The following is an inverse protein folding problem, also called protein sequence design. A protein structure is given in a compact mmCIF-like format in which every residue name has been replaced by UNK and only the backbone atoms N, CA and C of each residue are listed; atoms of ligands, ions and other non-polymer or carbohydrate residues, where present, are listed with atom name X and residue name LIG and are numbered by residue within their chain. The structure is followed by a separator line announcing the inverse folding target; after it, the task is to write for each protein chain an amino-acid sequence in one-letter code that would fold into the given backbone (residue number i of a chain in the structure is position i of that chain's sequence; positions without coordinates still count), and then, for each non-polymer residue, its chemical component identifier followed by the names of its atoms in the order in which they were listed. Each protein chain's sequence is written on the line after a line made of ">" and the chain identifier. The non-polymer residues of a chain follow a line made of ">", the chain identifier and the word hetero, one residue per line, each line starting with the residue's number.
data_IF_482242186342
#
_entry.id   IF_482242186342
#
_cell.length_a   1.000
_cell.length_b   1.000
_cell.length_c   1.000
_cell.angle_alpha   90.00
_cell.angle_beta   90.00
_cell.angle_gamma   90.00
#
_symmetry.space_group_name_H-M   'P 1'
#
loop_
_entity.id
_entity.type
_entity.pdbx_description
1 polymer ?
#
# COMPACT_ATOMS: atom_id res chain seq x y z
N UNK A 1 23.15 -8.42 1.94
CA UNK A 1 22.22 -8.10 0.75
C UNK A 1 21.76 -9.36 1.44
N UNK A 2 20.00 -8.69 2.12
CA UNK A 2 18.83 -9.45 2.79
C UNK A 2 18.26 -9.37 1.11
N UNK A 3 17.49 -10.56 0.81
CA UNK A 3 16.60 -10.78 -0.44
C UNK A 3 15.38 -10.79 0.25
N UNK A 4 14.55 -9.64 0.12
CA UNK A 4 13.61 -9.80 0.53
C UNK A 4 12.47 -9.89 -0.44
N UNK A 5 12.10 -11.15 -0.38
CA UNK A 5 11.33 -11.91 -1.01
C UNK A 5 9.66 -12.02 -0.33
N UNK A 6 9.18 -10.10 -1.48
CA UNK A 6 7.81 -10.18 -0.86
C UNK A 6 6.64 -11.37 -1.40
N UNK A 7 6.52 -12.36 0.01
CA UNK A 7 5.48 -13.13 -0.78
C UNK A 7 3.99 -12.44 -1.08
N UNK A 8 3.25 -11.99 -1.67
CA UNK A 8 2.07 -11.33 -1.62
C UNK A 8 1.21 -12.50 -2.06
N UNK A 9 1.13 -13.32 -0.49
CA UNK A 9 -0.59 -13.95 -0.48
C UNK A 9 -1.76 -13.05 -0.82
N UNK A 10 -2.07 -12.99 -1.70
CA UNK A 10 -3.40 -12.44 -2.60
C UNK A 10 -4.11 -13.91 -2.31
N UNK A 11 -5.09 -14.44 -1.12
CA UNK A 11 -5.42 -15.08 -0.87
C UNK A 11 -7.03 -14.82 -0.93
N UNK A 12 -7.62 -15.02 -2.51
CA UNK A 12 -8.85 -14.70 -2.83
C UNK A 12 -9.78 -15.81 -2.17
N UNK A 13 -10.19 -15.31 -0.77
CA UNK A 13 -10.70 -16.73 -0.20
C UNK A 13 -12.28 -16.98 -1.16
N UNK A 14 -12.16 -17.67 -1.81
CA UNK A 14 -13.89 -18.59 -2.06
C UNK A 14 -13.94 -19.00 -0.70
N UNK A 15 -15.28 -18.49 -0.41
CA UNK A 15 -16.51 -18.59 0.51
C UNK A 15 -16.39 -20.41 0.61
N UNK A 16 -16.37 -21.09 1.55
CA UNK A 16 -17.20 -21.91 1.98
C UNK A 16 -16.99 -22.36 3.54
N UNK A 17 -18.45 -22.46 3.59
CA UNK A 17 -18.90 -22.81 4.80
C UNK A 17 -18.44 -23.81 5.78
N UNK A 18 -18.04 -23.66 6.69
CA UNK A 18 -18.01 -25.24 7.87
C UNK A 18 -18.13 -24.63 8.80
N UNK A 19 -19.08 -25.53 9.80
CA UNK A 19 -19.28 -25.00 11.25
C UNK A 19 -18.55 -26.46 11.81
N UNK A 20 -18.05 -25.98 12.73
CA UNK A 20 -17.52 -26.50 13.58
C UNK A 20 -17.02 -26.08 14.70
N UNK A 21 -17.37 -25.92 16.35
CA UNK A 21 -17.29 -25.81 17.64
C UNK A 21 -16.18 -26.13 18.02
N UNK A 22 -15.15 -25.91 18.55
CA UNK A 22 -14.19 -26.18 19.34
C UNK A 22 -13.91 -25.03 20.63
N UNK A 23 -14.23 -24.81 21.77
CA UNK A 23 -13.83 -24.34 22.87
C UNK A 23 -12.33 -24.56 23.45
N UNK A 24 -11.69 -23.81 23.12
CA UNK A 24 -10.58 -23.38 23.48
C UNK A 24 -10.45 -22.16 24.49
N UNK A 25 -9.94 -21.92 25.80
CA UNK A 25 -10.01 -21.33 26.95
C UNK A 25 -8.43 -20.57 26.62
N UNK A 26 -8.57 -19.31 25.75
CA UNK A 26 -7.07 -18.74 25.78
C UNK A 26 -7.34 -17.90 26.59
N UNK A 27 -5.64 -17.89 27.60
CA UNK A 27 -5.21 -16.95 27.89
C UNK A 27 -4.85 -15.75 27.29
N UNK A 28 -5.47 -14.22 28.03
CA UNK A 28 -5.47 -13.27 27.53
C UNK A 28 -4.22 -12.92 27.00
N UNK A 29 -3.98 -12.50 25.37
CA UNK A 29 -3.32 -11.57 24.94
C UNK A 29 -4.12 -10.32 24.90
N UNK A 30 -3.47 -8.72 25.38
CA UNK A 30 -4.30 -7.63 25.31
C UNK A 30 -4.17 -7.27 24.00
N UNK A 31 -5.78 -7.59 23.52
CA UNK A 31 -6.45 -6.86 22.39
C UNK A 31 -6.54 -5.25 22.28
N UNK A 32 -5.45 -4.37 22.24
CA UNK A 32 -5.67 -3.01 22.00
C UNK A 32 -6.57 -3.29 20.75
N UNK A 33 -8.08 -3.15 21.24
CA UNK A 33 -8.93 -2.04 20.58
C UNK A 33 -8.83 -1.02 20.08
N UNK A 34 -8.22 0.08 19.20
CA UNK A 34 -8.12 1.27 18.35
C UNK A 34 -9.12 1.90 18.98
N UNK A 35 -9.44 2.62 20.01
CA UNK A 35 -10.31 3.84 20.29
C UNK A 35 -10.18 4.51 18.86
N UNK A 36 -11.51 4.52 18.26
CA UNK A 36 -11.98 5.51 16.93
C UNK A 36 -11.73 6.58 17.09
N UNK A 37 -10.62 7.16 17.41
CA UNK A 37 -10.28 8.58 17.64
C UNK A 37 -8.16 8.38 17.34
N UNK A 38 -8.07 8.98 15.97
CA UNK A 38 -6.99 9.56 15.76
C UNK A 38 -6.12 8.24 15.06
N UNK A 39 -6.54 7.65 14.01
CA UNK A 39 -6.16 6.85 13.07
C UNK A 39 -4.71 6.89 11.91
N UNK A 40 -4.04 7.70 12.89
CA UNK A 40 -2.40 8.18 12.67
C UNK A 40 -1.43 7.30 12.72
N UNK A 41 -1.03 6.54 11.68
CA UNK A 41 0.18 5.32 11.68
C UNK A 41 1.41 5.88 11.01
N UNK A 42 2.57 5.75 11.30
CA UNK A 42 3.76 6.27 11.36
C UNK A 42 4.80 5.04 10.66
N UNK A 43 5.25 5.33 9.22
CA UNK A 43 6.30 4.29 8.92
C UNK A 43 7.61 4.08 9.16
N UNK A 44 8.35 4.35 10.61
CA UNK A 44 9.59 4.84 11.31
C UNK A 44 10.90 5.12 10.51
N UNK A 45 11.03 3.89 9.49
CA UNK A 45 11.59 3.63 8.45
C UNK A 45 11.61 5.12 7.35
N UNK A 46 10.74 4.88 6.55
CA UNK A 46 10.57 6.35 5.61
C UNK A 46 10.69 7.26 5.99
N UNK A 47 10.07 7.79 7.43
CA UNK A 47 10.11 9.01 8.10
C UNK A 47 8.65 9.59 8.12
N UNK A 48 7.47 8.64 7.72
CA UNK A 48 6.26 9.71 7.16
C UNK A 48 5.28 8.89 8.17
N UNK A 49 4.27 9.75 8.51
CA UNK A 49 3.07 9.67 8.87
C UNK A 49 1.84 9.55 7.59
N UNK A 50 0.93 9.06 8.23
CA UNK A 50 -0.66 8.94 7.55
C UNK A 50 -1.51 8.58 8.25
N UNK A 51 -2.91 9.29 8.11
CA UNK A 51 -4.26 9.18 8.29
C UNK A 51 -5.35 8.31 8.09
N UNK A 52 -5.22 7.06 8.27
CA UNK A 52 -6.82 6.31 7.45
C UNK A 52 -7.80 6.68 7.48
N UNK A 53 -8.83 7.03 6.21
CA UNK A 53 -9.87 7.25 5.89
C UNK A 53 -10.66 5.99 6.51
N UNK A 54 -11.88 6.88 7.09
CA UNK A 54 -13.06 5.93 7.99
C UNK A 54 -13.27 4.55 7.49
N UNK A 55 -13.38 3.55 8.01
CA UNK A 55 -13.69 2.56 7.29
C UNK A 55 -12.29 1.40 6.88
N UNK A 56 -11.34 2.24 6.64
CA UNK A 56 -10.19 1.42 6.23
C UNK A 56 -9.37 0.54 7.10
N UNK A 57 -8.41 -0.08 6.76
CA UNK A 57 -8.09 -1.07 7.48
C UNK A 57 -6.09 -0.46 6.75
N UNK A 58 -5.12 -1.16 8.03
CA UNK A 58 -3.82 -0.88 8.11
C UNK A 58 -3.38 -2.35 8.77
N UNK A 59 -2.71 -3.14 7.36
CA UNK A 59 -2.19 -4.62 8.35
C UNK A 59 -0.14 -4.44 7.99
N UNK A 60 0.22 -3.85 9.45
CA UNK A 60 2.25 -3.73 9.20
C UNK A 60 2.26 -5.28 8.99
N UNK A 61 3.16 -5.47 8.28
CA UNK A 61 4.22 -6.83 8.35
C UNK A 61 5.64 -6.16 8.09
N UNK A 62 6.30 -6.29 9.07
CA UNK A 62 7.51 -6.06 9.42
C UNK A 62 7.64 -4.55 8.54
N UNK A 63 9.03 -3.97 7.58
CA UNK A 63 8.83 -2.67 6.87
C UNK A 63 7.72 -2.35 5.72
N UNK A 64 6.40 -3.57 5.80
CA UNK A 64 5.66 -3.51 4.46
C UNK A 64 4.16 -2.92 5.38
N UNK A 65 4.05 -1.74 4.65
CA UNK A 65 2.52 -1.88 5.41
C UNK A 65 1.39 -1.84 4.39
N UNK A 66 0.12 -2.70 4.89
CA UNK A 66 -0.80 -2.68 3.49
C UNK A 66 -1.91 -1.63 3.98
N UNK A 67 -2.68 -1.19 3.11
CA UNK A 67 -3.31 -0.38 3.88
C UNK A 67 -4.77 -0.65 2.38
N UNK A 68 -6.10 -0.76 2.98
CA UNK A 68 -7.05 -1.32 2.07
C UNK A 68 -8.54 -0.92 2.05
N UNK A 69 -9.74 -0.62 1.63
CA UNK A 69 -10.86 -0.42 2.23
C UNK A 69 -11.73 -1.62 2.89
N UNK A 70 -12.42 -1.45 3.82
CA UNK A 70 -13.19 -2.46 4.52
C UNK A 70 -13.51 -3.59 3.77
N UNK A 71 -13.48 -3.53 2.55
CA UNK A 71 -14.31 -4.92 1.56
C UNK A 71 -12.72 -5.15 0.82
N UNK A 72 -11.74 -4.80 1.19
CA UNK A 72 -10.46 -4.98 0.32
C UNK A 72 -10.33 -5.29 -1.01
N UNK A 73 -11.51 -3.64 -1.57
CA UNK A 73 -11.59 -3.79 -3.23
C UNK A 73 -10.66 -2.92 -3.78
N UNK A 74 -10.03 -2.00 -2.81
CA UNK A 74 -8.75 -1.08 -3.42
C UNK A 74 -7.56 -1.51 -1.83
N UNK A 75 -6.30 -1.86 -2.94
CA UNK A 75 -4.98 -2.18 -1.90
C UNK A 75 -4.50 -1.44 -2.05
N UNK A 76 -3.66 -0.73 -1.27
CA UNK A 76 -2.27 0.24 -0.83
C UNK A 76 -1.27 -0.71 0.25
N UNK A 77 0.10 -0.49 -0.66
CA UNK A 77 1.21 -1.48 -0.33
C UNK A 77 2.39 -0.55 -0.32
N UNK A 78 2.67 -0.23 1.20
CA UNK A 78 3.92 0.78 1.35
C UNK A 78 4.90 0.25 1.70
N UNK A 79 5.79 0.41 1.08
CA UNK A 79 7.23 -0.32 1.15
C UNK A 79 8.44 0.24 1.11
N UNK A 80 10.11 0.42 1.83
CA UNK A 80 10.93 1.03 1.16
C UNK A 80 12.01 0.06 0.77
N UNK A 81 12.13 1.21 -0.18
CA UNK A 81 12.97 0.24 -1.41
C UNK A 81 14.31 -0.15 -1.03
N UNK A 82 15.62 -0.75 -1.77
CA UNK A 82 16.91 -0.90 -1.09
C UNK A 82 17.85 0.27 -1.55
N UNK A 83 16.58 1.20 -2.42
CA UNK A 83 18.03 2.02 -3.03
C UNK A 83 17.70 3.34 -2.13
N UNK A 84 19.32 3.85 -1.98
CA UNK A 84 19.42 5.15 -1.00
C UNK A 84 18.77 6.26 -1.15
N UNK A 85 18.25 6.34 -2.83
CA UNK A 85 17.76 8.08 -3.20
C UNK A 85 16.40 7.71 -3.73
N UNK A 86 15.94 8.78 -3.58
CA UNK A 86 14.66 9.56 -4.56
C UNK A 86 14.55 8.72 -5.68
N UNK A 87 16.17 9.52 -6.61
CA UNK A 87 15.97 9.43 -7.91
C UNK A 87 16.10 7.94 -8.44
N UNK A 88 17.17 6.97 -8.13
CA UNK A 88 17.45 5.91 -7.84
C UNK A 88 16.04 5.15 -7.68
N UNK A 89 15.75 5.33 -6.44
CA UNK A 89 13.98 4.90 -6.54
C UNK A 89 12.96 4.61 -7.68
N UNK A 90 13.15 5.77 -8.31
CA UNK A 90 12.13 6.33 -9.29
C UNK A 90 12.91 5.16 -10.67
N UNK A 91 14.01 5.59 -11.07
CA UNK A 91 14.47 5.11 -11.77
C UNK A 91 14.39 3.73 -11.77
N UNK A 92 14.27 2.67 -11.10
CA UNK A 92 14.25 1.67 -10.71
C UNK A 92 12.94 0.86 -10.53
N UNK A 93 11.70 1.91 -10.55
CA UNK A 93 10.70 1.61 -10.37
C UNK A 93 9.83 0.34 -11.44
N UNK A 94 10.55 0.63 -12.66
CA UNK A 94 9.63 -0.51 -13.26
C UNK A 94 10.46 -1.51 -13.05
N UNK A 95 11.26 -2.43 -13.00
CA UNK A 95 11.75 -3.41 -12.18
C UNK A 95 11.17 -3.50 -10.84
N UNK A 96 10.86 -2.91 -9.90
CA UNK A 96 10.06 -3.07 -8.55
C UNK A 96 8.82 -3.44 -9.18
N UNK A 97 7.86 -2.74 -9.77
CA UNK A 97 7.03 -3.20 -10.28
C UNK A 97 6.53 -4.27 -10.75
N UNK A 98 7.41 -4.91 -11.90
CA UNK A 98 7.54 -6.21 -12.93
C UNK A 98 7.93 -7.07 -11.99
N UNK A 99 8.38 -7.19 -10.35
CA UNK A 99 8.22 -8.51 -9.13
C UNK A 99 6.87 -8.75 -9.39
N UNK A 100 5.92 -7.83 -9.21
CA UNK A 100 4.16 -8.12 -8.66
C UNK A 100 3.40 -8.05 -9.88
N UNK A 101 3.63 -7.11 -10.59
CA UNK A 101 2.81 -7.09 -11.78
C UNK A 101 3.58 -7.41 -13.36
N UNK A 102 2.49 -8.17 -14.07
CA UNK A 102 3.09 -8.89 -15.42
C UNK A 102 2.37 -7.77 -16.36
N UNK A 103 2.83 -8.20 -17.84
CA UNK A 103 2.01 -7.48 -18.93
C UNK A 103 1.83 -5.78 -18.48
N UNK A 104 2.74 -5.10 -18.04
CA UNK A 104 2.87 -3.71 -17.47
C UNK A 104 2.17 -3.08 -18.59
N UNK A 105 1.14 -2.05 -18.42
CA UNK A 105 1.22 -0.84 -19.59
C UNK A 105 0.94 0.61 -18.40
N UNK A 106 1.70 1.14 -19.12
CA UNK A 106 2.11 2.70 -18.78
C UNK A 106 0.59 3.53 -19.06
N UNK A 107 -0.13 3.88 -18.53
CA UNK A 107 -1.32 5.04 -19.01
C UNK A 107 -0.38 6.84 -19.51
N UNK A 108 0.47 6.86 -18.74
CA UNK A 108 0.69 8.31 -18.71
C UNK A 108 2.75 8.03 -18.81
N UNK A 109 3.19 8.83 -18.59
CA UNK A 109 4.72 8.90 -18.56
C UNK A 109 5.10 9.29 -17.28
N UNK A 110 4.40 9.52 -16.32
CA UNK A 110 4.80 9.77 -15.24
C UNK A 110 5.07 11.39 -14.66
N UNK A 111 4.60 11.85 -13.77
CA UNK A 111 4.39 13.33 -12.93
C UNK A 111 5.50 13.54 -12.25
N UNK A 112 6.71 14.33 -11.83
CA UNK A 112 7.32 14.26 -10.61
C UNK A 112 6.86 16.12 -10.20
N UNK A 113 6.32 16.09 -8.86
CA UNK A 113 5.98 17.51 -8.38
C UNK A 113 6.45 17.22 -6.81
N UNK A 114 6.03 17.78 -6.26
CA UNK A 114 5.72 18.12 -4.50
C UNK A 114 5.00 17.82 -3.81
N UNK A 115 4.51 16.57 -2.54
CA UNK A 115 3.75 16.25 -1.96
C UNK A 115 3.54 16.92 -0.24
N UNK A 116 3.29 17.42 0.35
CA UNK A 116 3.41 18.45 1.62
C UNK A 116 4.88 18.50 1.75
N UNK A 117 6.28 18.98 1.03
CA UNK A 117 7.16 19.50 0.80
C UNK A 117 7.94 18.49 0.48
N UNK A 118 7.68 17.47 -0.05
CA UNK A 118 8.78 16.34 -0.07
C UNK A 118 8.40 16.18 -1.52
N UNK A 119 9.94 15.51 -2.27
CA UNK A 119 10.03 15.14 -3.46
C UNK A 119 9.18 13.79 -3.92
N UNK A 120 8.05 14.13 -4.83
CA UNK A 120 7.26 13.13 -5.34
C UNK A 120 6.90 12.60 -7.16
N UNK A 121 7.20 11.83 -6.86
CA UNK A 121 6.54 10.83 -8.43
C UNK A 121 5.93 10.10 -8.10
N UNK A 122 4.39 10.28 -9.49
CA UNK A 122 3.77 9.44 -9.33
C UNK A 122 3.28 8.44 -11.06
N UNK A 123 2.82 7.72 -11.21
CA UNK A 123 2.53 7.21 -12.63
C UNK A 123 1.18 6.20 -12.47
N UNK A 124 1.06 5.81 -13.55
CA UNK A 124 -0.09 4.83 -12.98
C UNK A 124 -0.57 4.15 -14.66
N UNK A 125 -1.08 2.92 -14.33
CA UNK A 125 -0.98 2.22 -16.01
C UNK A 125 -2.17 0.79 -15.64
N UNK A 126 -2.07 -0.37 -16.26
CA UNK A 126 -2.70 -1.44 -16.44
C UNK A 126 -1.65 -2.45 -16.89
N UNK A 127 -2.30 -3.88 -15.63
CA UNK A 127 -1.18 -5.01 -15.69
C UNK A 127 -2.21 -6.20 -14.88
N UNK A 128 -1.33 -7.39 -14.98
CA UNK A 128 -1.72 -8.28 -14.19
C UNK A 128 -1.09 -8.84 -12.97
N UNK A 129 -1.88 -9.10 -11.97
CA UNK A 129 -1.80 -9.46 -10.77
C UNK A 129 -2.01 -11.11 -10.57
N UNK A 130 -1.30 -12.46 -10.92
CA UNK A 130 -1.55 -13.74 -11.02
C UNK A 130 -3.06 -13.89 -11.50
N UNK A 131 -2.55 -13.33 -12.69
CA UNK A 131 -3.73 -13.56 -13.69
C UNK A 131 -5.06 -12.98 -14.32
N UNK A 132 -5.18 -11.75 -12.97
CA UNK A 132 -6.11 -10.67 -12.99
C UNK A 132 -5.65 -9.86 -13.39
N UNK A 133 -6.54 -9.20 -14.30
CA UNK A 133 -6.00 -7.60 -15.05
C UNK A 133 -6.41 -6.57 -13.55
N UNK A 134 -5.79 -5.89 -13.69
CA UNK A 134 -5.93 -4.79 -12.31
C UNK A 134 -5.51 -3.67 -13.15
N UNK A 135 -5.73 -2.55 -12.54
CA UNK A 135 -5.61 -1.03 -12.36
C UNK A 135 -4.42 -0.80 -11.42
N UNK A 136 -3.33 -0.08 -11.79
CA UNK A 136 -2.53 0.51 -10.85
C UNK A 136 -2.02 1.79 -10.70
N UNK A 137 -1.92 2.57 -9.86
CA UNK A 137 -1.51 3.84 -9.66
C UNK A 137 0.34 3.64 -8.76
N UNK A 138 1.12 4.18 -8.79
CA UNK A 138 2.48 4.35 -8.09
C UNK A 138 2.77 5.64 -7.58
N UNK A 139 3.15 5.75 -6.05
CA UNK A 139 3.63 7.12 -5.44
C UNK A 139 4.70 7.04 -5.13
N UNK A 140 5.90 7.66 -5.20
CA UNK A 140 7.22 7.37 -4.71
C UNK A 140 7.67 8.87 -4.13
N UNK A 141 7.66 8.91 -2.89
CA UNK A 141 7.71 10.14 -1.64
C UNK A 141 9.43 9.81 -1.28
N UNK A 142 9.86 10.84 -1.11
CA UNK A 142 11.10 11.23 -0.15
C UNK A 142 10.40 11.39 1.32
N UNK A 143 11.37 11.16 2.25
CA UNK A 143 11.00 12.02 3.59
C UNK A 143 12.94 11.72 3.88
N UNK A 144 12.35 10.82 5.07
CA UNK A 144 14.23 10.62 5.57
C UNK A 144 14.54 8.93 4.84
N UNK A 145 13.65 8.26 4.25
CA UNK A 145 13.99 7.68 2.59
C UNK A 145 12.91 7.51 2.11
N UNK A 146 13.71 7.29 0.48
CA UNK A 146 12.26 7.11 -0.18
C UNK A 146 11.20 5.71 0.20
N UNK A 147 9.61 6.23 0.22
CA UNK A 147 8.90 5.11 0.16
C UNK A 147 8.16 4.86 -1.16
N UNK A 148 7.64 3.69 -1.28
CA UNK A 148 7.17 3.24 -2.82
C UNK A 148 5.37 3.24 -2.30
N UNK A 149 4.69 3.50 -2.81
CA UNK A 149 3.38 3.34 -2.93
C UNK A 149 2.76 2.81 -3.80
N UNK A 150 2.14 1.00 -3.86
CA UNK A 150 1.39 0.78 -4.98
C UNK A 150 0.16 0.37 -4.82
N UNK A 151 -0.94 1.18 -5.50
CA UNK A 151 -2.62 1.24 -5.26
C UNK A 151 -2.83 0.44 -6.48
N UNK A 152 -3.67 -0.85 -6.05
CA UNK A 152 -3.74 -1.64 -6.97
C UNK A 152 -5.04 -2.13 -7.19
N UNK A 153 -6.31 -1.92 -8.18
CA UNK A 153 -7.76 -2.47 -7.70
C UNK A 153 -7.91 -3.17 -9.20
N UNK A 154 -9.39 -4.04 -9.69
CA UNK A 154 -9.75 -4.06 -10.00
C UNK A 154 -10.09 -3.19 -11.04
N UNK A 155 -10.44 -3.13 -12.39
CA UNK A 155 -10.88 -1.94 -13.39
C UNK A 155 -12.53 -1.61 -12.59
N UNK A 156 -12.14 0.09 -12.54
CA UNK A 156 -13.54 1.18 -12.06
C UNK A 156 -13.39 0.96 -10.71
N UNK A 157 -12.79 0.17 -9.92
CA UNK A 157 -12.46 0.54 -8.37
C UNK A 157 -12.08 1.83 -7.79
N UNK A 158 -10.96 1.65 -8.66
CA UNK A 158 -10.38 2.86 -8.09
C UNK A 158 -11.06 3.84 -8.29
N UNK A 159 -11.71 4.28 -9.52
CA UNK A 159 -12.61 5.62 -9.57
C UNK A 159 -13.75 5.37 -8.14
N UNK A 160 -14.14 4.46 -7.71
CA UNK A 160 -15.37 4.82 -6.95
C UNK A 160 -14.45 4.77 -5.28
N UNK A 161 -13.14 4.73 -5.00
CA UNK A 161 -12.91 5.06 -4.12
C UNK A 161 -11.22 6.24 -3.98
N UNK A 162 -12.13 7.47 -5.41
CA UNK A 162 -10.83 8.00 -5.48
C UNK A 162 -10.41 9.23 -4.91
N UNK A 163 -11.85 9.59 -4.04
CA UNK A 163 -11.66 10.62 -3.03
C UNK A 163 -10.99 10.66 -1.86
N UNK A 164 -11.49 8.66 -1.17
CA UNK A 164 -10.96 8.44 0.24
C UNK A 164 -9.78 7.97 -0.57
N UNK A 165 -9.19 7.47 -1.60
CA UNK A 165 -7.61 7.89 -2.07
C UNK A 165 -7.04 8.65 -1.92
N UNK A 166 -7.58 9.92 -2.49
CA UNK A 166 -7.21 11.20 -2.78
C UNK A 166 -6.48 11.79 -1.08
N UNK A 167 -7.85 11.67 -0.31
CA UNK A 167 -7.86 11.90 1.46
C UNK A 167 -6.78 11.64 2.09
N UNK A 168 -6.60 10.32 1.89
CA UNK A 168 -5.55 9.27 1.95
C UNK A 168 -4.04 9.26 1.80
N UNK A 169 -3.70 10.00 0.39
CA UNK A 169 -2.46 10.19 -0.25
C UNK A 169 -2.41 11.55 0.11
N UNK A 170 -2.89 12.71 0.83
CA UNK A 170 -2.53 14.14 1.04
C UNK A 170 -2.44 14.06 2.22
N UNK A 171 -2.99 13.11 3.21
CA UNK A 171 -2.35 12.84 4.83
C UNK A 171 -1.24 12.57 4.85
N UNK A 172 -0.47 11.81 3.72
CA UNK A 172 1.33 11.49 3.93
C UNK A 172 2.02 12.70 4.23
N UNK A 173 2.66 12.61 5.48
CA UNK A 173 3.39 13.87 5.96
C UNK A 173 4.62 13.52 5.98
N UNK A 174 6.14 13.73 6.52
CA UNK A 174 7.09 13.57 7.14
C UNK A 174 6.65 13.63 9.04
N UNK A 175 7.41 12.86 9.40
CA UNK A 175 6.99 12.82 10.82
C UNK A 175 8.11 13.92 11.51
N UNK A 176 7.88 14.81 12.16
CA UNK A 176 9.44 16.02 12.42
C UNK A 176 10.24 15.32 13.81
#
# INVERSE_FOLDING_TARGET
>A
MKKLTISLCLTFAAMSMILGQASAKRVGSPTISPTQENRIFSHKEAGVQFELPKGWKAKPEGEVITVSTADDSLQMVFWVPDEDTFEAAVKDLDKELSKTIKNIKTTDNGTSDKHNGMPHYSQGGTGDVNGVTIEWSVDVLAAKKAVIILTFAAPGIAEKHADEAVQFISSIKKID
#
